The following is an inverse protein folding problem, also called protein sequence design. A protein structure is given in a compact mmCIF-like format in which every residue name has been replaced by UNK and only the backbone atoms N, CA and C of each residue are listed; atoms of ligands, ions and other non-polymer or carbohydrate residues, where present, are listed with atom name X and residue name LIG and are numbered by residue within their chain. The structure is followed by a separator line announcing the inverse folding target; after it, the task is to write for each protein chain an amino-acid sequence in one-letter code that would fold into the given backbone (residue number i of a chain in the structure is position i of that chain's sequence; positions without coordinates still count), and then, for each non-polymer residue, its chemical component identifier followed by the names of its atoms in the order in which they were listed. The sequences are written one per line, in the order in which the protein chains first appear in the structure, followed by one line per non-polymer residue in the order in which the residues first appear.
data_IF_824762310335
#
_entry.id   IF_824762310335
#
_cell.length_a   1.000
_cell.length_b   1.000
_cell.length_c   1.000
_cell.angle_alpha   90.00
_cell.angle_beta   90.00
_cell.angle_gamma   90.00
#
_symmetry.space_group_name_H-M   'P 1'
#
loop_
_entity.id
_entity.type
_entity.pdbx_description
1 polymer ?
#
# COMPACT_ATOMS: atom_id res chain seq x y z
N UNK A 1 -8.57 -52.78 -10.33
CA UNK A 1 -9.19 -51.45 -10.03
C UNK A 1 -8.31 -49.86 -10.06
N UNK A 2 -6.68 -50.23 -10.01
CA UNK A 2 -5.32 -49.46 -9.86
C UNK A 2 -5.16 -49.08 -11.34
N UNK A 3 -5.16 -49.94 -12.22
CA UNK A 3 -5.14 -49.82 -13.94
C UNK A 3 -6.01 -48.76 -14.57
N UNK A 4 -7.52 -49.16 -13.84
CA UNK A 4 -8.35 -48.25 -14.49
C UNK A 4 -8.21 -46.68 -14.29
N UNK A 5 -7.72 -46.71 -13.15
CA UNK A 5 -7.78 -44.50 -12.40
C UNK A 5 -6.00 -44.28 -12.76
N UNK A 6 -5.33 -44.81 -13.73
CA UNK A 6 -4.18 -44.67 -14.27
C UNK A 6 -3.14 -44.48 -12.95
N UNK A 7 -3.38 -45.10 -11.33
CA UNK A 7 -2.49 -44.86 -10.73
C UNK A 7 -1.42 -45.84 -10.45
N UNK A 8 -0.72 -45.52 -10.03
CA UNK A 8 0.26 -46.52 -9.68
C UNK A 8 0.26 -47.19 -8.69
N UNK A 9 0.48 -48.74 -8.43
CA UNK A 9 -0.41 -49.67 -7.96
C UNK A 9 0.26 -49.25 -5.96
N UNK A 10 1.46 -48.67 -5.99
CA UNK A 10 2.44 -48.14 -4.72
C UNK A 10 2.14 -47.28 -4.04
N UNK A 11 1.18 -46.21 -4.79
CA UNK A 11 -0.15 -45.11 -4.41
C UNK A 11 -1.39 -45.47 -3.63
N UNK A 12 -1.61 -46.54 -3.95
CA UNK A 12 -2.51 -47.59 -3.58
C UNK A 12 -2.87 -47.84 -1.51
N UNK A 13 -1.09 -48.46 -1.73
CA UNK A 13 -1.05 -48.17 -0.57
C UNK A 13 -0.22 -47.75 0.34
N UNK A 14 -0.19 -46.66 -0.07
CA UNK A 14 0.63 -45.05 0.77
C UNK A 14 -0.74 -44.90 1.49
N UNK A 15 -0.58 -44.93 3.01
CA UNK A 15 -1.11 -44.45 3.86
C UNK A 15 -0.39 -42.83 4.21
N UNK A 16 -1.45 -41.83 4.05
CA UNK A 16 -0.74 -40.74 3.72
C UNK A 16 0.09 -40.42 5.66
N UNK A 17 1.37 -40.28 5.75
CA UNK A 17 2.22 -40.31 7.34
C UNK A 17 1.60 -38.31 7.38
N UNK A 18 1.00 -38.64 8.52
CA UNK A 18 0.36 -36.87 9.27
C UNK A 18 1.97 -36.93 9.87
N UNK A 19 2.90 -35.74 8.88
CA UNK A 19 3.92 -35.69 9.64
C UNK A 19 3.86 -34.65 10.86
N UNK A 20 4.24 -35.59 11.99
CA UNK A 20 4.40 -34.91 13.32
C UNK A 20 5.08 -33.78 13.26
N UNK A 21 4.92 -32.55 13.91
CA UNK A 21 5.73 -31.63 13.88
C UNK A 21 6.57 -31.97 15.22
N UNK A 22 7.93 -31.81 15.30
CA UNK A 22 8.47 -32.19 16.82
C UNK A 22 8.25 -30.79 17.37
N UNK A 23 8.41 -31.11 19.17
CA UNK A 23 8.40 -30.44 20.17
C UNK A 23 8.91 -28.89 19.78
N UNK A 24 9.99 -28.90 19.91
CA UNK A 24 10.61 -27.79 19.10
C UNK A 24 10.47 -26.84 18.06
N UNK A 25 9.57 -27.33 16.95
CA UNK A 25 9.07 -26.74 15.89
C UNK A 25 7.34 -26.08 16.46
N UNK A 26 6.66 -26.95 17.44
CA UNK A 26 5.72 -26.73 18.27
C UNK A 26 5.92 -25.23 18.78
N UNK A 27 7.11 -25.44 19.62
CA UNK A 27 7.54 -24.36 20.39
C UNK A 27 7.41 -23.05 19.67
N UNK A 28 8.51 -23.38 19.14
CA UNK A 28 8.34 -22.19 17.69
C UNK A 28 7.69 -21.61 16.88
N UNK A 29 6.07 -21.94 16.72
CA UNK A 29 5.25 -21.89 16.29
C UNK A 29 4.12 -20.86 17.66
N UNK A 30 4.62 -21.90 18.47
CA UNK A 30 3.57 -20.62 19.75
C UNK A 30 4.34 -19.33 19.67
N UNK A 31 5.64 -19.42 20.07
CA UNK A 31 6.41 -18.42 20.16
C UNK A 31 6.20 -16.96 19.30
N UNK A 32 6.46 -17.53 18.04
CA UNK A 32 6.02 -16.79 16.89
C UNK A 32 4.54 -16.04 16.75
N UNK A 33 3.73 -16.84 17.11
CA UNK A 33 2.32 -16.34 17.26
C UNK A 33 1.75 -15.57 18.26
N UNK A 34 2.76 -15.27 19.46
CA UNK A 34 3.01 -14.16 19.84
C UNK A 34 3.59 -13.39 19.90
N UNK A 35 4.63 -13.33 19.10
CA UNK A 35 5.81 -12.49 18.68
C UNK A 35 4.93 -11.71 17.83
N UNK A 36 4.76 -12.15 16.75
CA UNK A 36 4.07 -11.60 15.74
C UNK A 36 2.72 -10.74 15.99
N UNK A 37 1.95 -11.19 17.04
CA UNK A 37 0.40 -10.39 16.94
C UNK A 37 1.30 -9.14 17.81
N UNK A 38 1.82 -8.94 18.46
CA UNK A 38 2.77 -7.82 19.51
C UNK A 38 3.86 -6.92 18.26
N UNK A 39 4.41 -7.45 17.33
CA UNK A 39 5.24 -6.77 16.52
C UNK A 39 4.64 -7.37 14.92
N UNK A 40 3.66 -7.27 14.48
CA UNK A 40 3.87 -7.20 13.24
C UNK A 40 3.96 -6.91 11.93
N UNK A 41 5.24 -6.16 11.82
CA UNK A 41 5.88 -5.48 10.96
C UNK A 41 7.32 -6.26 11.18
N UNK A 42 7.64 -7.24 12.57
CA UNK A 42 9.23 -7.70 12.17
C UNK A 42 8.74 -8.38 11.01
N UNK A 43 9.51 -8.54 9.99
CA UNK A 43 9.77 -9.86 8.96
C UNK A 43 11.06 -10.80 9.75
N UNK A 44 10.90 -11.77 9.11
CA UNK A 44 11.82 -13.13 9.28
C UNK A 44 13.12 -12.69 9.67
N UNK A 45 13.93 -11.81 9.10
CA UNK A 45 15.26 -11.59 9.82
C UNK A 45 14.94 -10.95 11.03
N UNK A 46 14.16 -9.58 11.02
CA UNK A 46 13.98 -8.92 12.43
C UNK A 46 13.55 -9.73 13.49
N UNK A 47 12.40 -11.30 13.20
CA UNK A 47 12.26 -11.65 14.24
C UNK A 47 12.90 -12.99 14.86
N UNK A 48 13.99 -13.17 13.80
CA UNK A 48 15.19 -14.51 14.23
C UNK A 48 15.89 -13.73 15.44
N UNK A 49 16.44 -12.50 14.79
CA UNK A 49 17.31 -11.40 15.76
C UNK A 49 16.95 -11.35 17.19
N UNK A 50 15.28 -10.72 17.02
CA UNK A 50 14.84 -10.60 18.88
C UNK A 50 14.41 -11.80 19.06
N UNK A 51 13.68 -12.53 18.84
CA UNK A 51 13.86 -14.43 19.52
C UNK A 51 15.06 -14.90 20.08
N UNK A 52 16.38 -14.99 19.07
CA UNK A 52 17.77 -15.47 19.38
C UNK A 52 18.39 -14.17 20.50
N UNK A 53 18.13 -13.16 20.76
CA UNK A 53 18.38 -11.94 21.77
C UNK A 53 17.71 -12.54 23.29
N UNK A 54 16.58 -13.11 22.90
CA UNK A 54 15.20 -13.65 24.04
C UNK A 54 15.94 -15.15 24.30
N UNK A 55 17.23 -15.46 24.84
CA UNK A 55 17.35 -16.77 24.79
C UNK A 55 17.03 -17.85 24.23
N UNK A 56 16.44 -17.88 22.64
CA UNK A 56 16.11 -18.74 21.98
C UNK A 56 16.61 -18.85 20.94
N UNK A 57 17.85 -19.78 20.44
CA UNK A 57 18.35 -20.00 19.31
C UNK A 57 17.54 -20.24 18.05
N UNK A 58 17.30 -19.15 17.15
CA UNK A 58 17.10 -19.95 15.89
C UNK A 58 17.27 -19.24 14.87
N UNK A 59 17.42 -19.92 13.66
CA UNK A 59 18.01 -19.22 12.56
C UNK A 59 16.81 -18.71 11.85
N UNK A 60 16.88 -17.41 10.69
CA UNK A 60 15.98 -17.12 9.57
C UNK A 60 14.93 -18.11 8.91
N UNK A 61 15.55 -19.47 8.56
CA UNK A 61 15.02 -20.65 7.70
C UNK A 61 13.71 -20.61 8.77
N UNK A 62 14.22 -21.19 9.86
CA UNK A 62 13.07 -21.53 10.69
C UNK A 62 11.71 -20.57 11.15
N UNK A 63 11.75 -19.61 10.91
CA UNK A 63 11.50 -18.40 11.18
C UNK A 63 10.14 -18.24 9.73
N UNK A 64 11.36 -18.37 8.70
CA UNK A 64 10.29 -18.16 6.96
C UNK A 64 9.57 -19.41 7.60
N UNK A 65 9.75 -20.89 7.68
CA UNK A 65 8.87 -21.85 7.76
C UNK A 65 7.86 -21.65 8.53
N UNK A 66 8.25 -20.94 9.94
CA UNK A 66 7.14 -20.92 10.61
C UNK A 66 5.66 -19.57 10.04
N UNK A 67 6.72 -18.75 9.74
CA UNK A 67 5.17 -17.89 9.16
C UNK A 67 4.57 -18.29 7.59
N UNK A 68 5.47 -19.04 7.00
CA UNK A 68 4.73 -20.02 6.29
C UNK A 68 3.44 -20.86 6.43
N UNK A 69 4.07 -21.49 7.91
CA UNK A 69 3.10 -22.75 8.58
C UNK A 69 1.68 -21.79 9.15
N UNK A 70 1.62 -20.68 9.60
CA UNK A 70 1.15 -19.70 9.80
C UNK A 70 0.32 -19.00 9.19
N UNK A 71 0.54 -19.05 7.76
CA UNK A 71 -0.08 -18.16 6.99
C UNK A 71 0.85 -16.46 7.17
N UNK A 72 1.79 -16.17 7.78
CA UNK A 72 2.03 -14.94 8.40
C UNK A 72 3.09 -14.20 7.45
N UNK A 73 2.75 -12.53 7.22
CA UNK A 73 3.23 -11.87 6.51
C UNK A 73 3.77 -10.65 7.05
N UNK A 74 5.00 -9.93 7.23
CA UNK A 74 5.17 -8.49 7.66
C UNK A 74 4.15 -7.44 7.15
N UNK A 75 3.89 -6.74 7.90
CA UNK A 75 3.07 -5.53 7.43
C UNK A 75 3.96 -4.56 7.15
N UNK A 76 5.57 -4.39 7.40
CA UNK A 76 6.11 -3.74 7.07
C UNK A 76 6.52 -3.50 5.06
N UNK A 77 6.08 -2.15 4.85
CA UNK A 77 6.51 -1.82 3.37
C UNK A 77 7.54 -2.75 2.94
N UNK A 78 7.14 -3.50 1.66
CA UNK A 78 7.78 -3.78 1.40
C UNK A 78 9.28 -3.32 0.33
N UNK A 79 10.55 -3.31 0.14
CA UNK A 79 11.42 -2.52 -0.71
C UNK A 79 10.61 -2.75 -2.29
N UNK A 80 10.11 -1.20 -2.42
CA UNK A 80 9.92 -0.79 -4.13
C UNK A 80 8.52 -0.84 -4.05
N UNK A 81 7.80 0.02 -3.35
CA UNK A 81 6.80 0.73 -3.25
C UNK A 81 6.51 2.15 -4.28
N UNK A 82 8.08 1.99 -4.72
CA UNK A 82 8.09 3.32 -5.53
C UNK A 82 8.51 2.75 -6.94
N UNK A 83 8.56 1.51 -7.32
CA UNK A 83 8.46 0.90 -8.86
C UNK A 83 7.29 1.37 -9.63
N UNK A 84 7.46 2.53 -10.41
CA UNK A 84 6.46 2.36 -11.55
C UNK A 84 5.81 0.94 -12.08
N UNK A 85 4.30 0.74 -12.11
CA UNK A 85 3.88 -0.39 -13.26
C UNK A 85 4.81 0.24 -14.61
N UNK A 86 5.28 -0.74 -15.60
CA UNK A 86 5.48 -0.68 -16.37
C UNK A 86 4.69 -0.19 -17.99
N UNK A 87 3.12 -0.41 -17.61
CA UNK A 87 2.10 0.55 -18.38
C UNK A 87 2.10 1.95 -18.07
N UNK A 88 2.37 2.43 -17.20
CA UNK A 88 2.39 4.07 -16.75
C UNK A 88 3.34 4.78 -17.96
N UNK A 89 2.33 5.66 -18.78
CA UNK A 89 3.21 6.62 -19.23
C UNK A 89 3.81 7.69 -18.68
N UNK A 90 5.08 8.02 -18.33
CA UNK A 90 5.71 8.68 -17.72
C UNK A 90 5.06 10.37 -18.68
N UNK A 91 4.44 11.06 -18.15
CA UNK A 91 4.52 12.44 -18.35
C UNK A 91 5.38 13.45 -18.02
N UNK A 92 6.23 13.99 -18.55
CA UNK A 92 7.00 15.22 -18.47
C UNK A 92 6.42 15.99 -17.15
N UNK A 93 7.46 16.42 -16.44
CA UNK A 93 7.18 17.29 -14.98
C UNK A 93 7.54 18.70 -15.42
N UNK A 94 6.03 19.39 -15.99
CA UNK A 94 6.18 20.88 -16.47
C UNK A 94 6.29 22.09 -15.43
N UNK A 95 6.74 21.54 -14.70
CA UNK A 95 7.04 22.58 -13.24
C UNK A 95 8.48 22.58 -12.97
N UNK A 96 9.54 21.18 -13.81
CA UNK A 96 10.76 21.37 -13.19
C UNK A 96 11.28 22.75 -14.49
N UNK A 97 12.37 23.41 -13.57
CA UNK A 97 12.91 24.66 -13.90
C UNK A 97 11.68 25.84 -14.25
N UNK A 98 10.60 25.41 -14.30
CA UNK A 98 9.80 27.17 -14.16
C UNK A 98 10.04 27.76 -13.09
N UNK A 99 10.15 28.79 -13.37
CA UNK A 99 9.93 29.95 -12.55
C UNK A 99 8.45 30.70 -12.75
N UNK A 100 7.73 31.44 -11.10
CA UNK A 100 6.39 31.29 -10.93
C UNK A 100 6.27 32.63 -10.48
N UNK A 101 5.83 33.59 -11.21
CA UNK A 101 6.33 35.17 -11.46
C UNK A 101 4.80 35.97 -10.98
N UNK A 102 3.59 35.02 -11.06
CA UNK A 102 2.60 36.09 -11.44
C UNK A 102 1.36 35.00 -10.96
N UNK A 103 0.21 35.77 -10.00
CA UNK A 103 -0.98 34.75 -9.83
C UNK A 103 -1.55 34.35 -11.42
N UNK A 104 -2.59 33.24 -10.98
CA UNK A 104 -2.59 32.36 -11.93
C UNK A 104 -1.91 31.62 -13.26
N UNK A 105 -0.68 31.88 -13.04
CA UNK A 105 0.30 31.02 -13.82
C UNK A 105 0.15 29.47 -13.48
N UNK A 106 0.20 28.92 -11.92
CA UNK A 106 -0.02 27.22 -11.60
C UNK A 106 -0.74 27.12 -10.52
N UNK A 107 -1.64 26.57 -10.34
CA UNK A 107 -2.66 25.81 -9.67
C UNK A 107 -2.10 24.57 -9.34
N UNK A 108 -2.34 24.10 -8.39
CA UNK A 108 -2.33 23.07 -8.04
C UNK A 108 -3.45 22.21 -6.43
N UNK A 109 -3.56 21.27 -7.36
CA UNK A 109 -5.11 20.70 -6.31
C UNK A 109 -4.36 19.17 -5.15
N UNK A 110 -4.66 19.16 -3.94
CA UNK A 110 -4.66 18.16 -2.95
C UNK A 110 -5.36 17.32 -2.80
N UNK A 111 -5.66 16.03 -2.16
CA UNK A 111 -6.82 15.96 -1.46
C UNK A 111 -6.41 15.28 0.16
N UNK A 112 -6.57 16.34 0.61
CA UNK A 112 -6.34 15.57 2.39
C UNK A 112 -7.57 15.43 3.39
N UNK A 113 -7.03 14.28 4.24
CA UNK A 113 -8.36 13.25 4.78
C UNK A 113 -8.31 14.34 6.76
N UNK A 114 -9.63 15.00 6.81
CA UNK A 114 -9.76 15.42 7.73
C UNK A 114 -10.63 13.87 9.02
N UNK A 115 -9.79 13.79 10.24
CA UNK A 115 -10.46 12.34 10.98
C UNK A 115 -11.39 12.76 11.64
N UNK A 116 -12.76 11.95 11.68
CA UNK A 116 -13.94 12.46 12.63
C UNK A 116 -13.99 11.41 13.31
N UNK A 117 -15.04 11.68 14.52
CA UNK A 117 -15.01 10.78 15.79
C UNK A 117 -15.76 9.37 14.90
N UNK A 118 -16.01 9.36 13.48
CA UNK A 118 -16.46 7.68 13.18
C UNK A 118 -15.75 8.18 11.60
N UNK A 119 -14.85 7.54 10.61
CA UNK A 119 -14.39 7.78 9.63
C UNK A 119 -13.46 8.74 9.35
N UNK A 120 -13.31 9.13 8.14
CA UNK A 120 -12.96 10.45 7.50
C UNK A 120 -13.73 11.39 6.47
N UNK A 121 -13.85 12.87 6.47
CA UNK A 121 -13.91 13.60 5.43
C UNK A 121 -12.79 13.89 4.63
N UNK A 122 -12.88 14.31 3.41
CA UNK A 122 -11.88 14.16 2.24
C UNK A 122 -12.04 15.78 1.95
N UNK A 123 -11.43 16.61 1.78
CA UNK A 123 -11.05 17.87 1.79
C UNK A 123 -9.88 17.96 0.27
N UNK A 124 -10.88 18.44 -0.82
CA UNK A 124 -9.97 19.14 -1.84
C UNK A 124 -9.67 20.62 -1.73
N UNK A 125 -8.74 21.07 -1.87
CA UNK A 125 -8.24 22.57 -2.29
C UNK A 125 -8.06 23.04 -3.27
N UNK A 126 -8.24 24.00 -4.15
CA UNK A 126 -7.49 24.68 -5.46
C UNK A 126 -6.46 25.76 -5.00
N UNK A 127 -5.42 25.64 -4.96
CA UNK A 127 -4.72 26.89 -4.16
C UNK A 127 -3.61 27.46 -5.60
N UNK A 128 -3.92 28.82 -5.41
CA UNK A 128 -2.55 29.32 -6.45
C UNK A 128 -1.10 29.22 -6.00
N UNK A 129 0.15 28.85 -6.35
CA UNK A 129 1.48 29.17 -6.16
C UNK A 129 1.67 30.10 -5.87
N UNK A 130 1.31 31.54 -6.72
CA UNK A 130 2.60 32.63 -5.97
C UNK A 130 1.67 33.34 -5.26
N UNK A 131 0.68 33.38 -5.24
CA UNK A 131 -0.35 33.91 -4.31
C UNK A 131 -0.75 33.31 -3.13
N UNK A 132 -0.62 32.01 -2.83
CA UNK A 132 -0.93 30.73 -1.59
C UNK A 132 -1.97 31.31 -1.75
N UNK A 133 -3.13 31.95 -2.30
CA UNK A 133 -4.62 31.78 -2.06
C UNK A 133 -5.24 30.81 -2.37
N UNK A 134 -6.27 29.68 -1.41
CA UNK A 134 -7.16 28.96 -1.86
C UNK A 134 -8.28 29.75 -3.01
N UNK A 135 -7.98 29.05 -4.03
CA UNK A 135 -9.01 29.90 -4.83
C UNK A 135 -10.84 28.94 -4.69
N UNK A 136 -10.43 27.69 -4.35
CA UNK A 136 -12.07 27.00 -4.57
C UNK A 136 -11.57 26.05 -3.08
N UNK A 137 -12.63 25.62 -2.55
CA UNK A 137 -12.34 24.08 -1.47
C UNK A 137 -13.62 23.19 -1.98
N UNK A 138 -13.71 22.11 -1.68
CA UNK A 138 -15.05 21.16 -1.33
C UNK A 138 -14.64 19.65 -0.58
N UNK A 139 -15.60 19.56 0.65
CA UNK A 139 -15.16 18.66 1.42
C UNK A 139 -16.27 17.31 0.86
N UNK A 140 -15.84 16.37 0.81
CA UNK A 140 -16.99 14.75 0.55
C UNK A 140 -16.47 14.17 1.46
N UNK A 141 -17.65 13.30 1.86
CA UNK A 141 -17.72 12.13 2.54
C UNK A 141 -17.09 11.08 1.82
N UNK A 142 -17.22 10.65 1.10
CA UNK A 142 -16.77 9.42 0.05
C UNK A 142 -15.39 10.38 -1.51
N UNK A 143 -14.40 9.37 -1.16
CA UNK A 143 -13.22 9.66 -1.88
C UNK A 143 -13.31 9.30 -3.25
N UNK A 144 -14.28 10.15 -4.09
CA UNK A 144 -14.68 10.40 -5.28
C UNK A 144 -14.02 11.19 -6.00
N UNK A 145 -13.74 11.17 -7.91
CA UNK A 145 -13.24 12.12 -8.34
C UNK A 145 -13.83 13.31 -8.64
N UNK A 146 -15.10 13.17 -8.47
CA UNK A 146 -16.14 14.10 -9.09
C UNK A 146 -16.34 14.90 -8.12
N UNK A 147 -15.67 15.56 -6.47
CA UNK A 147 -15.85 16.64 -6.48
C UNK A 147 -14.74 17.19 -6.60
N UNK A 148 -13.41 16.88 -6.62
CA UNK A 148 -12.52 17.81 -7.52
C UNK A 148 -12.85 18.23 -8.65
N UNK A 149 -13.27 17.52 -9.77
CA UNK A 149 -13.50 18.21 -10.92
C UNK A 149 -14.54 19.29 -10.45
N UNK A 150 -15.78 19.13 -9.83
CA UNK A 150 -16.74 20.22 -9.48
C UNK A 150 -16.00 21.27 -9.36
N UNK A 151 -14.82 21.28 -8.03
CA UNK A 151 -14.05 22.37 -7.45
C UNK A 151 -13.26 23.20 -8.40
N UNK A 152 -12.53 22.45 -9.79
CA UNK A 152 -11.98 23.06 -10.63
C UNK A 152 -12.69 23.60 -11.33
N UNK A 153 -13.91 22.90 -11.90
CA UNK A 153 -14.87 23.48 -12.65
C UNK A 153 -15.52 24.96 -12.45
N UNK A 154 -15.49 25.00 -11.10
CA UNK A 154 -15.79 26.32 -10.53
C UNK A 154 -14.78 27.43 -10.38
N UNK A 155 -13.41 26.86 -10.17
CA UNK A 155 -12.54 27.79 -10.35
C UNK A 155 -12.35 28.64 -11.55
N UNK A 156 -12.41 27.17 -13.08
CA UNK A 156 -11.84 27.68 -14.03
C UNK A 156 -13.14 28.68 -15.18
N UNK A 157 -14.33 28.42 -14.00
CA UNK A 157 -15.70 29.78 -14.74
C UNK A 157 -14.94 31.31 -14.47
N UNK A 158 -14.17 31.54 -13.52
CA UNK A 158 -14.08 32.70 -13.12
C UNK A 158 -12.25 32.81 -13.34
N UNK A 159 -11.37 32.21 -13.51
CA UNK A 159 -10.01 32.51 -13.79
C UNK A 159 -10.03 31.57 -14.96
N UNK A 160 -8.27 31.68 -15.10
CA UNK A 160 -7.59 30.27 -16.16
C UNK A 160 -5.98 30.46 -15.61
N UNK A 161 -5.57 28.67 -15.65
CA UNK A 161 -4.33 28.45 -15.06
C UNK A 161 -3.90 28.06 -16.48
N UNK A 162 -2.34 28.45 -16.38
CA UNK A 162 -1.74 27.79 -17.94
C UNK A 162 -1.52 26.68 -17.51
N UNK A 163 -0.86 26.56 -16.36
CA UNK A 163 -0.52 24.81 -15.50
C UNK A 163 -1.11 24.47 -14.22
N UNK A 164 -2.01 23.28 -14.03
CA UNK A 164 -2.90 22.38 -13.11
C UNK A 164 -2.07 21.27 -12.86
N UNK A 165 -0.91 21.57 -11.64
CA UNK A 165 -0.52 20.58 -11.39
C UNK A 165 -1.63 19.78 -10.11
N UNK A 166 -1.16 18.48 -10.11
CA UNK A 166 -2.38 17.36 -9.04
C UNK A 166 -1.27 15.69 -9.00
N UNK A 167 -1.21 15.69 -7.66
CA UNK A 167 -0.50 14.54 -7.05
C UNK A 167 -0.84 13.22 -8.16
N UNK A 168 -0.17 12.44 -8.59
CA UNK A 168 -0.71 10.80 -9.13
C UNK A 168 -1.54 10.26 -8.45
N UNK A 169 -2.58 10.93 -7.44
CA UNK A 169 -3.51 9.66 -6.92
C UNK A 169 -4.17 9.12 -8.06
N UNK A 170 -5.08 7.49 -7.78
CA UNK A 170 -5.61 6.91 -8.84
C UNK A 170 -6.65 7.54 -9.38
N UNK A 171 -6.97 8.45 -8.58
CA UNK A 171 -8.48 9.19 -8.55
C UNK A 171 -8.03 10.41 -10.20
N UNK A 172 -6.96 10.71 -10.05
CA UNK A 172 -7.21 11.92 -10.84
C UNK A 172 -6.79 11.00 -12.45
N UNK A 173 -6.02 10.33 -12.54
CA UNK A 173 -5.68 9.51 -13.87
C UNK A 173 -6.77 8.95 -14.24
N UNK A 174 -7.99 9.02 -14.45
CA UNK A 174 -9.07 8.65 -15.48
C UNK A 174 -9.76 9.54 -16.04
N UNK A 175 -9.73 10.94 -15.55
CA UNK A 175 -10.75 11.43 -16.50
C UNK A 175 -10.33 13.22 -17.60
N UNK A 176 -9.40 13.34 -17.28
CA UNK A 176 -8.41 14.64 -17.97
C UNK A 176 -7.73 14.20 -19.14
N UNK A 177 -8.39 14.08 -20.69
CA UNK A 177 -7.74 14.03 -21.56
C UNK A 177 -8.62 14.77 -22.51
#
# INVERSE_FOLDING_TARGET
QAEILGLNRSAIYYQPRVRQLKDKQLQLLDLVDVLYTKYPFMGTRQMSQFISAHHYPCQRHEIRWAYEHLGLQSVAPGPHTSKPHPEHTVYPYLLKDLEIERPCQVFSTDITYIRMQKGFAYLTAIIDWYSRYVLDWQLSITMEADFCIETLGRVLSWSRCEIFNTDQGSQVRHEVA
#
